data_IF_987794427368
#
_entry.id   IF_987794427368
#
_cell.length_a   1.000
_cell.length_b   1.000
_cell.length_c   1.000
_cell.angle_alpha   90.00
_cell.angle_beta   90.00
_cell.angle_gamma   90.00
#
_symmetry.space_group_name_H-M   'P 1'
#
loop_
_entity.id
_entity.type
_entity.pdbx_description
1 polymer ?
#
# COMPACT_ATOMS: atom_id res chain seq x y z
N UNK A 1 -23.76 11.91 -5.17
CA UNK A 1 -22.98 11.50 -5.21
C UNK A 1 -22.61 10.66 -3.84
N UNK A 2 -23.16 9.41 -3.57
CA UNK A 2 -22.20 8.35 -2.20
C UNK A 2 -21.15 8.43 -3.20
N UNK A 3 -19.76 8.51 -2.30
CA UNK A 3 -18.59 8.10 -1.63
C UNK A 3 -19.03 6.55 -1.37
N UNK A 4 -19.01 6.44 -2.94
CA UNK A 4 -18.85 4.03 -2.13
C UNK A 4 -17.80 3.70 -1.41
N UNK A 5 -17.87 3.23 -0.10
CA UNK A 5 -17.25 2.98 0.88
C UNK A 5 -16.18 2.11 0.23
N UNK A 6 -14.99 2.61 -0.27
CA UNK A 6 -14.21 1.76 -0.98
C UNK A 6 -13.55 1.13 0.37
N UNK A 7 -13.08 -0.13 0.41
CA UNK A 7 -12.42 -0.91 1.80
C UNK A 7 -11.54 -0.21 1.76
N UNK A 8 -11.51 0.54 3.79
CA UNK A 8 -10.11 1.08 3.87
C UNK A 8 -8.77 -0.33 3.59
N UNK A 9 -7.76 1.03 2.53
CA UNK A 9 -6.65 0.17 2.36
C UNK A 9 -5.44 -0.06 3.10
N UNK A 10 -5.50 -0.76 3.91
CA UNK A 10 -4.19 -1.05 5.46
C UNK A 10 -3.40 -0.24 5.12
N UNK A 11 -2.61 -0.58 3.96
CA UNK A 11 -1.16 -0.44 3.69
C UNK A 11 -1.42 1.32 3.77
N UNK A 12 -2.08 1.59 3.24
CA UNK A 12 -1.93 3.49 2.59
C UNK A 12 -2.56 3.88 4.39
N UNK A 13 -3.21 3.19 5.14
CA UNK A 13 -3.43 3.56 6.91
C UNK A 13 -2.06 3.60 7.69
N UNK A 14 -1.07 2.35 6.96
CA UNK A 14 -0.04 2.20 8.18
C UNK A 14 1.10 3.36 7.47
N UNK A 15 1.15 3.29 5.97
CA UNK A 15 1.79 4.43 6.11
C UNK A 15 1.61 5.78 6.08
N UNK A 16 0.56 6.11 6.16
CA UNK A 16 -0.05 7.46 7.29
C UNK A 16 0.16 7.43 8.55
N UNK A 17 -0.01 6.98 9.35
CA UNK A 17 0.41 6.69 10.89
C UNK A 17 1.74 6.41 10.95
N UNK A 18 2.44 5.60 9.90
CA UNK A 18 4.07 5.71 10.35
C UNK A 18 4.94 7.30 9.23
N UNK A 19 4.08 7.71 9.36
CA UNK A 19 4.60 9.16 8.02
C UNK A 19 5.49 8.97 6.99
N UNK A 20 5.13 7.71 6.49
CA UNK A 20 5.99 6.99 5.51
C UNK A 20 4.94 7.34 3.75
N UNK A 21 6.11 7.36 2.62
CA UNK A 21 5.10 7.87 1.61
C UNK A 21 5.61 6.33 0.71
N UNK A 22 3.99 5.75 -0.33
CA UNK A 22 4.49 5.48 -1.12
C UNK A 22 5.53 4.65 -2.01
N UNK A 23 6.35 5.98 -2.11
CA UNK A 23 7.54 5.97 -2.64
C UNK A 23 9.19 5.43 -1.45
N UNK A 24 8.44 5.57 -0.23
CA UNK A 24 9.61 5.23 0.53
C UNK A 24 9.38 3.46 0.57
N UNK A 25 7.82 3.20 0.67
CA UNK A 25 8.17 1.67 0.95
C UNK A 25 8.42 0.80 -0.66
N UNK A 26 8.25 1.32 -1.58
CA UNK A 26 8.75 0.98 -2.72
C UNK A 26 9.84 1.21 -2.75
N UNK A 27 11.22 1.58 -2.00
CA UNK A 27 12.66 1.72 -2.25
C UNK A 27 12.70 0.58 -1.21
N UNK A 28 12.00 0.47 0.04
CA UNK A 28 12.34 -1.03 1.00
C UNK A 28 12.18 -2.00 0.10
N UNK A 29 10.82 -2.50 -0.59
CA UNK A 29 11.12 -3.95 -1.11
C UNK A 29 11.39 -3.84 -2.39
N UNK A 30 12.47 -3.15 -3.08
CA UNK A 30 12.86 -2.94 -4.13
C UNK A 30 11.98 -3.21 -5.27
N UNK A 31 10.47 -2.05 -5.28
CA UNK A 31 9.18 -2.90 -6.11
C UNK A 31 9.64 -1.16 -6.69
N UNK A 32 8.18 -1.06 -7.72
CA UNK A 32 7.94 0.37 -8.19
C UNK A 32 7.30 0.86 -7.57
N UNK A 33 7.24 2.42 -7.22
CA UNK A 33 5.84 3.49 -6.65
C UNK A 33 4.76 2.89 -7.09
N UNK A 34 4.66 2.84 -8.50
CA UNK A 34 3.29 2.12 -9.17
C UNK A 34 2.65 1.00 -8.41
N UNK A 35 3.12 0.29 -8.65
CA UNK A 35 3.08 -1.21 -7.51
C UNK A 35 2.26 -0.77 -6.32
N UNK A 36 3.17 0.11 -5.95
CA UNK A 36 2.43 0.29 -3.93
C UNK A 36 1.81 1.20 -4.18
N UNK A 37 1.33 1.63 -5.35
CA UNK A 37 -0.24 2.15 -5.41
C UNK A 37 -0.94 1.85 -5.78
N UNK A 38 -0.87 0.38 -6.98
CA UNK A 38 -1.86 -0.36 -7.25
C UNK A 38 -1.98 -1.07 -6.05
N UNK A 39 -1.30 -1.14 -5.05
CA UNK A 39 -1.31 -1.72 -3.70
C UNK A 39 -2.46 -0.96 -3.06
N UNK A 40 -2.15 0.08 -2.55
CA UNK A 40 -2.81 0.77 -1.77
C UNK A 40 -4.48 0.99 -2.90
N UNK A 41 -4.77 1.05 -3.52
CA UNK A 41 -5.99 0.56 -4.54
C UNK A 41 -7.07 -0.10 -4.56
N UNK A 42 -6.17 -1.35 -3.92
CA UNK A 42 -6.73 -2.56 -3.81
C UNK A 42 -6.44 -3.22 -5.42
N UNK A 43 -6.31 -2.48 -6.32
CA UNK A 43 -5.84 -2.94 -8.18
C UNK A 43 -5.38 -4.44 -8.01
N UNK A 44 -4.07 -4.66 -7.13
CA UNK A 44 -3.45 -5.61 -6.46
C UNK A 44 -3.07 -5.81 -5.53
N UNK A 45 -2.67 -7.14 -5.20
CA UNK A 45 -2.44 -7.48 -3.74
C UNK A 45 -0.96 -7.84 -3.74
N UNK A 46 -0.35 -7.40 -2.90
CA UNK A 46 0.97 -8.07 -2.36
C UNK A 46 1.08 -9.14 -2.38
N UNK A 47 1.93 -9.98 -2.35
CA UNK A 47 2.54 -11.43 -2.34
C UNK A 47 2.42 -11.76 -0.90
N UNK A 48 2.04 -12.89 -0.04
CA UNK A 48 2.28 -13.56 1.06
C UNK A 48 4.18 -12.80 1.75
N UNK A 49 4.81 -12.83 0.92
CA UNK A 49 6.11 -12.73 1.93
C UNK A 49 6.11 -11.18 1.99
N UNK A 50 5.40 -10.51 0.30
CA UNK A 50 5.92 -8.90 0.31
C UNK A 50 4.87 -8.17 1.80
N UNK A 51 3.47 -9.09 1.99
CA UNK A 51 3.02 -8.76 3.46
C UNK A 51 3.48 -8.75 4.71
N UNK A 52 4.76 -10.14 5.06
CA UNK A 52 5.21 -10.09 6.04
C UNK A 52 6.62 -9.26 6.04
N UNK A 53 6.86 -8.58 4.70
CA UNK A 53 7.67 -7.58 4.83
C UNK A 53 7.43 -6.35 5.18
N UNK A 54 5.91 -6.10 5.32
CA UNK A 54 5.48 -4.69 5.23
C UNK A 54 4.59 -4.38 6.85
N UNK A 55 4.42 -5.71 7.61
CA UNK A 55 4.11 -5.85 8.72
C UNK A 55 5.05 -6.20 9.78
#
# INVERSE_FOLDING_TARGET
MKRSERPLNRIKVVLVENQKTSKWLAGQLGVSAVTVSKWCTNMHQPSLPQLTEIA
#
